data_IF_000261271044
#
_entry.id   IF_000261271044
#
_cell.length_a   1.000
_cell.length_b   1.000
_cell.length_c   1.000
_cell.angle_alpha   90.00
_cell.angle_beta   90.00
_cell.angle_gamma   90.00
#
_symmetry.space_group_name_H-M   'P 1'
#
loop_
_entity.id
_entity.type
_entity.pdbx_description
1 polymer ?
#
# COMPACT_ATOMS: atom_id res chain seq x y z
N UNK A 1 9.09 -32.22 -14.28
CA UNK A 1 9.05 -31.15 -14.20
C UNK A 1 9.56 -31.26 -12.58
N UNK A 2 10.11 -30.52 -12.11
CA UNK A 2 10.32 -29.24 -11.11
C UNK A 2 9.53 -28.31 -10.86
N UNK A 3 8.70 -28.31 -10.13
CA UNK A 3 7.46 -27.41 -9.93
C UNK A 3 8.35 -26.04 -9.56
N UNK A 4 8.61 -25.24 -10.24
CA UNK A 4 8.87 -24.00 -9.35
C UNK A 4 8.12 -23.11 -8.41
N UNK A 5 9.10 -22.99 -7.35
CA UNK A 5 8.64 -22.80 -5.81
C UNK A 5 8.59 -21.82 -5.97
N UNK A 6 7.17 -21.16 -5.81
CA UNK A 6 6.85 -19.77 -5.97
C UNK A 6 5.99 -19.43 -4.66
N UNK A 7 6.85 -18.07 -3.87
CA UNK A 7 6.47 -18.25 -2.43
C UNK A 7 5.97 -16.42 -2.63
N UNK A 8 4.52 -16.31 -1.83
CA UNK A 8 3.82 -15.13 -1.83
C UNK A 8 4.50 -13.84 -1.79
N UNK A 9 4.36 -13.02 -2.91
CA UNK A 9 4.67 -11.88 -3.09
C UNK A 9 3.47 -10.64 -3.18
N UNK A 10 3.36 -10.34 -1.94
CA UNK A 10 2.20 -9.11 -1.92
C UNK A 10 3.03 -8.03 -0.98
N UNK A 11 2.90 -7.00 -1.92
CA UNK A 11 3.19 -5.73 -1.54
C UNK A 11 2.81 -5.21 -0.21
N UNK A 12 3.49 -4.39 0.48
CA UNK A 12 3.22 -4.12 2.36
C UNK A 12 1.66 -2.88 1.89
N UNK A 13 2.27 -1.91 1.08
CA UNK A 13 0.92 -1.47 0.53
C UNK A 13 -0.67 -1.81 0.44
N UNK A 14 -0.57 -3.45 -0.52
CA UNK A 14 -1.51 -3.67 -0.87
C UNK A 14 -2.26 -4.87 0.35
N UNK A 15 -1.28 -4.91 1.36
CA UNK A 15 -1.30 -5.66 2.48
C UNK A 15 -2.11 -5.11 3.71
N UNK A 16 -2.24 -3.68 3.93
CA UNK A 16 -2.77 -3.36 4.90
C UNK A 16 -4.07 -2.87 4.04
N UNK A 17 -3.92 -2.36 3.10
CA UNK A 17 -5.19 -1.98 1.88
C UNK A 17 -6.33 -3.01 2.18
N UNK A 18 -5.82 -4.21 1.74
CA UNK A 18 -6.92 -5.53 1.88
C UNK A 18 -7.26 -5.85 3.37
N UNK A 19 -6.33 -5.70 4.83
CA UNK A 19 -6.50 -5.43 5.68
C UNK A 19 -7.75 -4.59 6.31
N UNK A 20 -7.92 -3.45 6.11
CA UNK A 20 -8.78 -2.52 6.23
C UNK A 20 -10.45 -3.06 5.34
N UNK A 21 -10.15 -3.31 4.50
CA UNK A 21 -11.21 -4.25 4.18
C UNK A 21 -11.94 -5.37 4.23
N UNK A 22 -11.08 -5.98 4.65
CA UNK A 22 -11.51 -6.92 5.69
C UNK A 22 -11.87 -6.27 7.60
N UNK A 23 -11.46 -5.70 7.78
CA UNK A 23 -12.02 -4.90 9.27
C UNK A 23 -13.32 -4.58 8.64
N UNK A 24 -13.73 -3.69 7.97
CA UNK A 24 -14.75 -2.97 7.49
C UNK A 24 -16.24 -3.88 7.02
N UNK A 25 -15.40 -5.39 6.06
CA UNK A 25 -16.82 -6.02 5.64
C UNK A 25 -16.05 -7.48 6.30
N UNK A 26 -16.48 -8.03 6.90
CA UNK A 26 -15.48 -9.28 7.70
C UNK A 26 -16.34 -10.71 6.56
N UNK A 27 -17.01 -10.51 5.57
CA UNK A 27 -17.99 -11.35 5.04
C UNK A 27 -17.44 -11.27 3.50
N UNK A 28 -15.93 -10.73 3.26
CA UNK A 28 -16.06 -9.68 2.02
C UNK A 28 -15.78 -10.95 1.12
N UNK A 29 -16.31 -11.28 -0.49
CA UNK A 29 -15.81 -12.24 -1.21
C UNK A 29 -14.56 -11.84 -2.09
N UNK A 30 -13.46 -12.28 -2.06
CA UNK A 30 -12.45 -11.90 -2.88
C UNK A 30 -12.62 -12.66 -4.26
N UNK A 31 -12.89 -11.68 -5.33
CA UNK A 31 -12.78 -12.34 -6.41
C UNK A 31 -11.41 -11.61 -7.19
N UNK A 32 -11.42 -11.88 -8.24
CA UNK A 32 -10.46 -11.26 -9.31
C UNK A 32 -10.71 -9.63 -9.42
N UNK A 33 -11.85 -9.53 -9.52
CA UNK A 33 -12.38 -8.03 -10.25
C UNK A 33 -12.81 -7.30 -9.04
N UNK A 34 -12.82 -7.77 -7.92
CA UNK A 34 -12.47 -7.13 -6.36
C UNK A 34 -11.33 -6.90 -5.95
N UNK A 35 -10.00 -7.55 -6.70
CA UNK A 35 -8.98 -7.11 -5.90
C UNK A 35 -8.34 -6.37 -7.62
N UNK A 36 -8.84 -6.58 -8.85
CA UNK A 36 -8.56 -5.72 -9.99
C UNK A 36 -9.18 -4.02 -9.48
N UNK A 37 -10.07 -4.07 -9.07
CA UNK A 37 -10.45 -2.73 -8.77
C UNK A 37 -9.69 -1.67 -7.31
N UNK A 38 -9.14 -2.87 -6.48
CA UNK A 38 -8.77 -2.06 -5.37
C UNK A 38 -6.83 -2.05 -5.28
N UNK A 39 -6.83 -3.00 -6.36
CA UNK A 39 -4.96 -2.93 -6.43
C UNK A 39 -4.76 -2.24 -7.75
N UNK A 40 -5.58 -1.74 -8.60
CA UNK A 40 -5.45 -0.90 -10.03
C UNK A 40 -4.71 -1.71 -10.43
N UNK A 41 -5.12 -3.30 -10.55
CA UNK A 41 -4.15 -3.88 -11.71
C UNK A 41 -5.66 -4.43 -12.67
N UNK A 42 -4.96 -4.99 -13.69
CA UNK A 42 -5.94 -5.90 -14.55
C UNK A 42 -5.96 -7.10 -13.98
N UNK A 43 -7.73 -7.41 -13.90
CA UNK A 43 -7.89 -8.85 -13.45
C UNK A 43 -7.61 -10.27 -13.69
N UNK A 44 -6.75 -10.63 -15.00
CA UNK A 44 -6.04 -11.65 -15.13
C UNK A 44 -4.53 -11.57 -14.17
N UNK A 45 -4.18 -10.06 -13.95
CA UNK A 45 -2.90 -10.23 -12.71
C UNK A 45 -3.44 -10.20 -11.22
N UNK A 46 -4.43 -9.97 -11.21
CA UNK A 46 -5.39 -10.30 -9.85
C UNK A 46 -5.26 -11.85 -9.65
N UNK A 47 -6.06 -12.49 -10.89
CA UNK A 47 -6.08 -13.85 -10.92
C UNK A 47 -4.97 -14.69 -11.01
N UNK A 48 -3.70 -14.48 -11.44
CA UNK A 48 -2.57 -15.45 -11.57
C UNK A 48 -1.74 -14.66 -10.38
N UNK A 49 -1.36 -13.87 -10.33
CA UNK A 49 -0.39 -12.98 -8.93
C UNK A 49 -0.99 -12.57 -7.47
N UNK A 50 -2.13 -12.87 -7.44
CA UNK A 50 -2.67 -12.26 -6.03
C UNK A 50 -3.67 -12.97 -5.53
N UNK A 51 -4.74 -13.96 -6.22
CA UNK A 51 -5.47 -14.85 -5.67
C UNK A 51 -4.17 -16.43 -5.18
N UNK A 52 -3.57 -17.03 -5.97
CA UNK A 52 -2.70 -18.13 -5.05
C UNK A 52 -2.05 -17.60 -3.99
N UNK A 53 -1.56 -16.66 -4.07
CA UNK A 53 -0.44 -16.23 -2.89
C UNK A 53 -1.57 -15.96 -1.69
N UNK A 54 -2.92 -15.37 -1.63
CA UNK A 54 -4.17 -15.35 -0.58
C UNK A 54 -4.33 -16.56 -0.27
N UNK A 55 -4.61 -17.61 -1.01
CA UNK A 55 -4.97 -18.93 -0.98
C UNK A 55 -3.90 -19.44 -0.09
N UNK A 56 -2.42 -19.53 -0.61
CA UNK A 56 -1.66 -20.29 0.07
C UNK A 56 -1.05 -19.55 1.35
N UNK A 57 -1.24 -18.71 2.13
CA UNK A 57 -1.31 -18.14 2.84
C UNK A 57 -2.21 -18.27 4.19
N UNK A 58 -3.52 -19.37 3.40
CA UNK A 58 -4.41 -19.45 4.07
C UNK A 58 -5.90 -18.56 4.58
N UNK A 59 -5.86 -17.31 3.96
CA UNK A 59 -6.79 -16.22 4.48
C UNK A 59 -8.28 -15.90 3.32
N UNK A 60 -7.98 -16.81 2.75
CA UNK A 60 -9.41 -17.15 1.32
C UNK A 60 -9.34 -18.51 1.32
N UNK A 61 -10.46 -19.19 1.04
CA UNK A 61 -10.61 -20.52 0.87
C UNK A 61 -10.61 -20.49 -1.03
N UNK A 62 -11.09 -21.70 -1.81
CA UNK A 62 -11.43 -22.24 -3.00
C UNK A 62 -12.11 -20.82 -3.83
N UNK A 63 -13.29 -20.82 -2.94
CA UNK A 63 -14.37 -19.86 -3.25
C UNK A 63 -14.06 -18.78 -2.61
N UNK A 64 -12.79 -18.46 -2.31
CA UNK A 64 -12.84 -16.39 -2.60
C UNK A 64 -13.47 -16.35 -1.28
N UNK A 65 -13.48 -16.71 0.03
CA UNK A 65 -14.37 -16.23 0.96
C UNK A 65 -13.37 -16.33 2.30
N UNK A 66 -13.08 -15.26 3.26
CA UNK A 66 -12.28 -15.17 4.16
C UNK A 66 -12.21 -16.24 5.36
N UNK A 67 -11.45 -16.95 5.46
CA UNK A 67 -10.85 -18.15 6.77
C UNK A 67 -10.90 -17.44 7.89
N UNK A 68 -10.67 -18.48 8.72
CA UNK A 68 -11.06 -18.14 10.58
C UNK A 68 -9.24 -17.32 10.79
N UNK A 69 -8.34 -17.81 9.69
CA UNK A 69 -7.48 -17.01 9.84
C UNK A 69 -7.45 -15.67 9.70
N UNK A 70 -7.78 -15.49 8.38
CA UNK A 70 -8.60 -13.91 8.26
C UNK A 70 -9.35 -13.07 8.99
N UNK A 71 -9.99 -13.76 9.59
CA UNK A 71 -10.89 -12.76 10.69
C UNK A 71 -10.10 -12.91 11.71
N UNK A 72 -9.08 -13.86 12.39
CA UNK A 72 -7.93 -13.65 13.04
C UNK A 72 -6.82 -12.28 13.14
N UNK A 73 -6.42 -12.08 11.26
CA UNK A 73 -5.73 -11.38 10.79
C UNK A 73 -6.03 -9.79 11.20
N UNK A 74 -7.58 -9.21 10.85
CA UNK A 74 -7.78 -8.34 10.81
C UNK A 74 -7.97 -7.67 12.60
N UNK A 75 -8.01 -8.99 13.71
CA UNK A 75 -7.86 -8.47 14.59
C UNK A 75 -6.33 -7.74 15.10
N UNK A 76 -6.25 -6.47 15.94
CA UNK A 76 -4.64 -5.95 16.19
C UNK A 76 -4.03 -6.94 17.05
N UNK A 77 -4.59 -7.63 17.96
CA UNK A 77 -4.29 -8.18 19.39
C UNK A 77 -3.94 -9.63 18.37
N UNK A 78 -4.38 -10.15 17.63
CA UNK A 78 -3.94 -11.46 17.23
C UNK A 78 -3.19 -11.03 15.96
N UNK A 79 -2.66 -9.66 15.77
CA UNK A 79 -1.88 -9.77 14.05
C UNK A 79 -0.19 -10.78 14.24
N UNK A 80 0.34 -9.76 15.65
CA UNK A 80 1.66 -10.83 15.77
C UNK A 80 1.24 -12.60 15.40
N UNK A 81 0.47 -13.09 16.35
CA UNK A 81 0.23 -14.46 15.74
C UNK A 81 0.08 -14.85 14.57
N UNK A 82 -0.91 -14.41 13.70
CA UNK A 82 -1.09 -14.43 12.22
C UNK A 82 0.50 -14.85 11.66
N UNK A 83 0.63 -13.56 12.13
CA UNK A 83 1.92 -13.66 11.03
C UNK A 83 2.80 -14.44 11.48
N UNK A 84 3.32 -14.96 12.53
CA UNK A 84 4.08 -16.44 12.79
C UNK A 84 3.28 -17.25 12.56
N UNK A 85 2.06 -17.50 12.37
CA UNK A 85 1.04 -18.68 11.98
C UNK A 85 1.61 -19.21 10.20
N UNK A 86 1.37 -17.92 9.43
CA UNK A 86 1.86 -17.95 8.03
C UNK A 86 2.98 -18.08 7.83
N UNK A 87 4.11 -17.79 8.55
CA UNK A 87 5.90 -18.07 8.68
C UNK A 87 5.65 -19.34 8.27
N UNK A 88 5.53 -20.24 9.78
CA UNK A 88 5.34 -21.38 9.86
C UNK A 88 5.22 -22.66 9.07
N UNK A 89 3.73 -21.89 8.66
CA UNK A 89 3.07 -22.51 7.25
C UNK A 89 3.58 -22.67 5.85
N UNK A 90 3.71 -21.60 5.74
CA UNK A 90 4.52 -21.11 3.95
C UNK A 90 5.42 -21.17 3.86
N UNK A 91 6.23 -20.86 4.76
CA UNK A 91 7.86 -20.66 4.26
C UNK A 91 8.30 -22.06 5.29
N UNK A 92 9.61 -22.56 4.84
CA UNK A 92 10.19 -23.91 5.14
C UNK A 92 11.23 -23.30 6.46
N UNK A 93 11.46 -24.35 7.01
CA UNK A 93 11.81 -24.24 8.63
C UNK A 93 13.75 -23.60 8.23
N UNK A 94 14.04 -24.08 7.26
CA UNK A 94 15.33 -23.52 7.04
C UNK A 94 15.44 -22.25 6.91
N UNK A 95 14.98 -21.57 6.30
CA UNK A 95 14.20 -19.88 6.36
C UNK A 95 14.47 -19.29 7.69
N UNK A 96 13.07 -19.94 8.29
CA UNK A 96 13.13 -19.46 9.45
C UNK A 96 13.92 -19.40 10.15
N UNK A 97 14.95 -20.64 10.12
CA UNK A 97 15.66 -20.48 11.17
C UNK A 97 16.81 -19.84 10.97
N UNK A 98 17.40 -19.36 9.10
CA UNK A 98 18.70 -18.79 9.20
C UNK A 98 18.43 -17.19 9.59
N UNK A 99 17.04 -16.79 9.28
CA UNK A 99 16.94 -15.35 9.77
C UNK A 99 16.21 -15.23 11.38
N UNK A 100 17.62 -15.09 12.17
CA UNK A 100 17.29 -14.77 13.43
C UNK A 100 17.09 -13.11 13.94
N UNK A 101 17.34 -12.68 12.71
CA UNK A 101 17.32 -11.00 13.04
C UNK A 101 16.38 -10.30 11.78
N UNK A 102 15.38 -9.87 11.45
CA UNK A 102 14.44 -9.29 10.27
C UNK A 102 15.49 -7.82 9.49
N UNK A 103 16.39 -7.39 10.27
CA UNK A 103 17.48 -6.34 9.73
C UNK A 103 18.05 -7.51 8.54
N UNK A 104 18.31 -8.59 8.29
CA UNK A 104 18.97 -9.20 7.68
C UNK A 104 18.52 -9.10 5.85
N UNK A 105 18.15 -8.36 5.70
CA UNK A 105 17.39 -7.84 3.63
C UNK A 105 18.43 -9.24 2.77
N UNK A 106 19.29 -8.69 2.90
CA UNK A 106 20.34 -9.22 1.57
C UNK A 106 20.29 -10.27 1.89
N UNK A 107 20.69 -11.23 3.31
CA UNK A 107 20.46 -12.55 3.33
C UNK A 107 19.37 -13.22 2.97
N UNK A 108 17.86 -12.96 3.07
CA UNK A 108 17.02 -13.16 3.04
C UNK A 108 16.65 -13.53 1.14
N UNK A 109 16.80 -11.95 0.51
CA UNK A 109 16.61 -12.15 -0.60
C UNK A 109 17.69 -12.79 -2.08
N UNK A 110 19.14 -13.01 -0.81
CA UNK A 110 19.53 -14.02 -1.58
C UNK A 110 19.23 -15.47 -1.12
N UNK A 111 18.64 -15.81 -0.37
CA UNK A 111 18.21 -17.24 -0.22
C UNK A 111 16.92 -17.46 -1.22
N UNK A 112 16.26 -16.58 -1.45
CA UNK A 112 14.97 -16.63 -2.51
C UNK A 112 15.42 -16.51 -3.63
N UNK A 113 16.86 -15.72 -4.24
CA UNK A 113 17.32 -15.99 -5.57
C UNK A 113 17.70 -17.75 -5.60
N UNK A 114 18.23 -18.22 -4.74
CA UNK A 114 19.11 -19.12 -4.73
C UNK A 114 17.76 -20.40 -4.83
N UNK A 115 17.27 -20.27 -3.82
CA UNK A 115 16.13 -21.50 -3.01
C UNK A 115 15.10 -21.76 -4.35
N UNK A 116 14.42 -20.32 -4.79
CA UNK A 116 13.04 -20.22 -5.54
C UNK A 116 13.91 -19.82 -7.30
N UNK A 117 14.82 -20.09 -7.54
CA UNK A 117 15.52 -19.69 -8.88
C UNK A 117 14.80 -18.83 -9.43
N UNK A 118 14.76 -17.59 -8.79
CA UNK A 118 14.17 -16.11 -9.57
C UNK A 118 14.97 -15.48 -9.33
N UNK A 119 14.31 -14.21 -10.87
CA UNK A 119 15.23 -12.96 -10.79
C UNK A 119 15.11 -11.52 -9.27
N UNK A 120 15.73 -11.19 -9.52
CA UNK A 120 16.67 -10.20 -8.32
C UNK A 120 15.10 -8.90 -7.72
N UNK A 121 14.02 -9.00 -8.82
CA UNK A 121 13.34 -8.53 -8.30
C UNK A 121 12.43 -9.23 -7.95
N UNK A 122 12.31 -10.28 -8.36
CA UNK A 122 10.88 -10.92 -7.83
C UNK A 122 11.44 -11.67 -5.96
N UNK A 123 12.77 -12.10 -6.23
CA UNK A 123 13.70 -12.32 -4.83
C UNK A 123 13.46 -11.09 -3.81
N UNK A 124 13.56 -9.95 -4.12
CA UNK A 124 12.84 -8.38 -3.48
C UNK A 124 11.48 -8.32 -2.60
N UNK A 125 10.74 -8.73 -3.93
CA UNK A 125 9.32 -8.65 -3.42
C UNK A 125 9.30 -9.61 -2.52
N UNK A 126 9.79 -10.82 -2.68
CA UNK A 126 9.27 -12.22 -1.60
C UNK A 126 9.89 -11.26 0.11
N UNK A 127 11.18 -11.53 -0.13
CA UNK A 127 11.91 -10.74 0.83
C UNK A 127 11.45 -9.69 1.57
N UNK A 128 10.59 -9.03 0.74
CA UNK A 128 10.08 -7.81 1.87
C UNK A 128 8.93 -8.16 2.52
N UNK A 129 8.09 -9.08 1.81
CA UNK A 129 6.69 -9.47 2.44
C UNK A 129 7.21 -10.91 3.59
N UNK A 130 8.47 -11.65 3.62
CA UNK A 130 8.71 -12.41 4.37
C UNK A 130 9.48 -11.43 5.54
N UNK A 131 10.00 -10.20 5.37
CA UNK A 131 10.40 -9.52 6.74
C UNK A 131 9.21 -8.82 7.48
N UNK A 132 8.08 -8.18 6.23
CA UNK A 132 7.10 -7.78 6.77
C UNK A 132 6.83 -9.13 7.89
N UNK A 133 6.34 -10.06 7.83
CA UNK A 133 5.65 -10.97 8.62
C UNK A 133 6.42 -11.00 9.89
N UNK A 134 7.74 -10.88 9.84
CA UNK A 134 9.13 -10.76 10.74
C UNK A 134 9.06 -9.92 11.95
N UNK A 135 8.46 -8.88 11.12
CA UNK A 135 8.38 -7.37 12.11
C UNK A 135 7.18 -7.76 12.44
N UNK A 136 5.99 -8.18 12.01
CA UNK A 136 4.98 -8.05 12.90
C UNK A 136 4.23 -6.77 13.96
N UNK A 137 4.65 -5.67 12.98
CA UNK A 137 3.89 -4.63 13.50
C UNK A 137 3.03 -3.81 12.61
N UNK A 138 2.28 -3.05 13.21
CA UNK A 138 0.68 -2.45 12.71
C UNK A 138 1.12 -1.31 12.79
N UNK A 139 1.53 -0.50 11.30
CA UNK A 139 1.81 0.86 11.31
C UNK A 139 0.96 1.91 12.13
N UNK A 140 1.61 2.63 12.73
CA UNK A 140 0.99 3.07 13.83
C UNK A 140 0.52 3.36 15.03
N UNK A 141 1.17 1.62 15.66
CA UNK A 141 0.97 1.55 16.76
C UNK A 141 2.76 1.36 17.42
N UNK A 142 2.90 2.68 17.28
CA UNK A 142 3.66 2.53 18.49
C UNK A 142 3.66 2.27 20.32
N UNK A 143 3.33 1.15 19.87
CA UNK A 143 2.90 0.54 21.47
C UNK A 143 3.88 0.34 22.49
N UNK A 144 4.04 1.66 23.12
CA UNK A 144 4.40 1.66 24.32
C UNK A 144 3.73 0.37 25.18
N UNK A 145 4.18 -0.65 25.54
CA UNK A 145 4.00 -1.62 26.35
C UNK A 145 5.12 -3.02 26.73
N UNK A 146 5.66 -2.79 27.36
CA UNK A 146 6.73 -3.94 28.49
C UNK A 146 4.95 -4.70 28.76
N UNK A 147 5.85 -6.33 28.42
CA UNK A 147 5.07 -7.18 29.17
C UNK A 147 4.38 -6.63 30.59
N UNK A 148 3.06 -7.16 30.90
CA UNK A 148 2.62 -7.75 32.20
C UNK A 148 1.41 -8.74 31.76
N UNK A 149 1.71 -9.89 32.69
CA UNK A 149 0.59 -10.98 33.14
C UNK A 149 -0.04 -10.84 34.12
N UNK A 150 -1.78 -11.21 33.67
CA UNK A 150 -2.33 -11.21 34.65
C UNK A 150 -3.63 -9.92 35.22
N UNK A 151 -4.54 -10.12 35.42
CA UNK A 151 -5.76 -10.98 35.67
C UNK A 151 -7.15 -10.25 35.45
N UNK A 152 -8.11 -11.17 35.13
CA UNK A 152 -9.77 -11.14 35.04
C UNK A 152 -10.20 -9.85 36.02
N UNK A 153 -11.45 -9.22 35.24
CA UNK A 153 -12.33 -9.22 35.67
C UNK A 153 -13.08 -7.67 34.70
N UNK A 154 -14.82 -8.28 34.86
CA UNK A 154 -15.73 -7.84 34.18
C UNK A 154 -16.73 -7.79 35.15
N UNK A 155 -17.83 -7.18 35.27
CA UNK A 155 -18.64 -5.78 34.83
C UNK A 155 -19.38 -5.06 35.58
N UNK A 156 -20.12 -4.36 35.19
CA UNK A 156 -21.09 -3.74 35.74
C UNK A 156 -21.35 -1.55 35.14
N UNK A 157 -21.99 -0.97 33.97
CA UNK A 157 -23.17 -1.16 33.98
C UNK A 157 -23.65 0.02 34.56
N UNK A 158 -24.18 1.18 33.78
CA UNK A 158 -25.15 1.94 34.20
C UNK A 158 -26.31 2.45 32.86
N UNK A 159 -26.99 2.63 33.15
CA UNK A 159 -28.30 3.54 32.24
C UNK A 159 -28.17 4.84 32.08
N UNK A 160 -28.60 6.10 31.44
CA UNK A 160 -29.95 6.27 31.10
C UNK A 160 -30.15 7.23 30.67
N UNK A 161 -31.64 7.04 29.33
CA UNK A 161 -32.11 8.27 28.30
C UNK A 161 -32.89 9.47 28.97
N UNK A 162 -33.89 10.02 28.82
CA UNK A 162 -33.75 10.65 27.32
C UNK A 162 -34.04 12.16 26.90
N UNK A 163 -34.39 12.62 25.31
CA UNK A 163 -35.64 13.96 25.73
C UNK A 163 -35.00 14.71 24.41
N UNK A 164 -35.90 14.82 23.09
CA UNK A 164 -36.97 15.21 22.93
C UNK A 164 -36.34 16.59 22.05
N UNK A 165 -36.39 16.01 20.38
CA UNK A 165 -37.78 16.19 19.79
C UNK A 165 -37.49 18.23 18.96
N UNK A 166 -36.98 18.75 18.15
CA UNK A 166 -38.11 19.28 16.90
C UNK A 166 -38.03 19.18 15.15
N UNK A 167 -39.22 19.27 14.98
CA UNK A 167 -39.32 18.99 13.21
C UNK A 167 -39.27 20.26 12.41
N UNK A 168 -38.99 20.19 11.42
CA UNK A 168 -39.76 21.18 10.17
C UNK A 168 -38.97 21.58 9.13
N UNK A 169 -38.73 21.23 8.32
CA UNK A 169 -39.16 21.76 6.85
C UNK A 169 -38.38 23.15 6.27
N UNK A 170 -38.27 23.24 5.12
CA UNK A 170 -38.44 22.35 4.11
C UNK A 170 -38.34 23.31 2.99
N UNK A 171 -38.05 23.16 1.32
CA UNK A 171 -38.64 23.86 0.04
C UNK A 171 -37.61 24.70 -0.24
N UNK A 172 -37.34 25.14 -1.82
CA UNK A 172 -37.54 23.91 -3.05
C UNK A 172 -36.58 25.41 -3.77
N UNK A 173 -36.77 24.66 -4.98
CA UNK A 173 -36.18 25.40 -6.47
C UNK A 173 -35.31 26.19 -6.47
N UNK A 174 -34.56 26.77 -7.67
CA UNK A 174 -34.62 26.18 -9.07
C UNK A 174 -33.26 26.61 -9.65
N UNK A 175 -33.00 25.66 -10.77
CA UNK A 175 -32.01 25.90 -12.36
C UNK A 175 -32.03 26.91 -12.83
N UNK A 176 -30.89 27.24 -13.40
CA UNK A 176 -30.61 28.06 -14.18
C UNK A 176 -29.19 27.79 -14.98
N UNK A 177 -29.59 28.13 -16.43
CA UNK A 177 -28.67 27.27 -17.50
C UNK A 177 -28.88 28.80 -18.18
N UNK A 178 -27.60 29.13 -18.93
CA UNK A 178 -27.64 29.10 -20.46
C UNK A 178 -26.37 28.82 -21.30
N UNK A 179 -26.85 28.16 -21.91
CA UNK A 179 -25.72 28.12 -23.25
C UNK A 179 -26.46 29.24 -24.68
N UNK A 180 -26.52 29.18 -25.90
CA UNK A 180 -24.35 29.21 -26.07
C UNK A 180 -24.73 30.63 -27.28
N UNK A 181 -23.08 30.86 -27.78
CA UNK A 181 -22.94 32.12 -28.99
C UNK A 181 -21.79 31.01 -29.88
N UNK A 182 -22.35 30.69 -31.05
CA UNK A 182 -21.61 30.22 -32.15
C UNK A 182 -21.10 31.56 -33.15
N UNK A 183 -20.19 31.48 -34.23
CA UNK A 183 -19.92 32.46 -35.19
C UNK A 183 -18.75 33.24 -35.26
N UNK A 184 -18.14 33.53 -36.33
CA UNK A 184 -17.65 32.78 -38.04
C UNK A 184 -16.29 33.07 -37.94
N UNK A 185 -16.44 32.49 -39.20
CA UNK A 185 -15.16 32.24 -40.08
C UNK A 185 -14.80 33.74 -40.58
N UNK A 186 -13.39 34.29 -40.81
CA UNK A 186 -12.57 34.42 -42.47
C UNK A 186 -11.68 35.42 -42.21
N UNK A 187 -10.78 34.61 -43.06
CA UNK A 187 -9.27 35.16 -44.20
C UNK A 187 -8.43 36.35 -43.94
N UNK A 188 -7.20 36.91 -43.62
CA UNK A 188 -6.37 37.48 -44.46
C UNK A 188 -4.90 37.15 -44.22
N UNK A 189 -4.23 37.61 -45.39
CA UNK A 189 -2.97 37.10 -45.48
C UNK A 189 -1.89 37.73 -44.63
N UNK A 190 -0.87 37.20 -44.34
CA UNK A 190 0.32 38.03 -44.75
C UNK A 190 1.26 37.20 -44.14
N UNK A 191 2.48 37.27 -45.60
CA UNK A 191 3.92 36.40 -44.83
C UNK A 191 4.71 36.95 -44.49
N UNK A 192 5.23 36.24 -43.77
CA UNK A 192 6.54 37.02 -42.39
C UNK A 192 6.74 35.85 -41.88
N UNK A 193 8.11 35.31 -43.38
CA UNK A 193 9.41 34.60 -42.90
C UNK A 193 9.74 34.87 -41.52
N UNK A 194 9.95 33.88 -40.61
CA UNK A 194 11.04 34.08 -39.93
C UNK A 194 11.30 32.83 -39.39
N UNK A 195 12.74 32.23 -38.45
CA UNK A 195 13.16 30.82 -39.45
C UNK A 195 12.68 29.91 -38.32
N UNK A 196 12.33 28.88 -38.76
CA UNK A 196 12.17 27.83 -38.29
C UNK A 196 13.66 27.48 -36.83
N UNK A 197 13.41 26.99 -36.06
CA UNK A 197 13.90 26.66 -34.93
C UNK A 197 15.07 25.61 -35.22
N UNK A 198 16.27 25.51 -35.13
CA UNK A 198 16.83 24.04 -35.23
C UNK A 198 16.52 23.40 -34.27
N UNK A 199 16.39 22.50 -34.18
CA UNK A 199 15.98 21.45 -33.37
C UNK A 199 17.32 21.29 -32.85
N UNK A 200 17.77 21.92 -31.45
CA UNK A 200 19.25 21.57 -31.39
C UNK A 200 18.93 20.72 -30.23
N UNK A 201 18.64 19.23 -30.25
CA UNK A 201 18.42 17.92 -29.33
C UNK A 201 19.43 18.14 -28.02
N UNK A 202 18.99 19.01 -27.23
CA UNK A 202 18.92 19.23 -26.03
C UNK A 202 18.07 18.83 -24.96
N UNK A 203 17.91 17.68 -24.66
CA UNK A 203 16.18 17.91 -23.30
C UNK A 203 16.41 18.78 -22.71
N UNK A 204 15.18 19.64 -22.42
CA UNK A 204 14.98 20.36 -21.45
C UNK A 204 14.26 19.93 -20.09
N UNK A 205 14.69 19.61 -19.32
CA UNK A 205 13.99 18.17 -18.30
C UNK A 205 13.73 19.86 -17.26
N UNK A 206 12.70 19.53 -16.94
CA UNK A 206 12.07 20.84 -15.82
C UNK A 206 11.73 19.70 -14.79
N UNK A 207 12.26 20.12 -13.47
CA UNK A 207 12.41 19.14 -12.35
C UNK A 207 11.46 20.06 -11.55
N UNK A 208 10.23 19.34 -11.17
CA UNK A 208 9.57 20.26 -9.80
C UNK A 208 9.71 19.05 -8.45
N UNK A 209 10.36 19.62 -7.49
CA UNK A 209 10.64 18.91 -6.59
C UNK A 209 9.33 19.63 -5.10
N UNK A 210 8.67 18.66 -4.77
CA UNK A 210 7.43 18.89 -3.79
C UNK A 210 8.56 18.17 -2.16
N UNK A 211 8.66 18.94 -1.33
CA UNK A 211 9.28 18.25 0.16
C UNK A 211 8.20 18.92 1.17
N UNK A 212 7.71 17.66 1.77
CA UNK A 212 6.65 17.63 2.76
C UNK A 212 7.39 17.66 3.88
N UNK A 213 7.56 19.35 4.70
CA UNK A 213 8.25 19.01 6.11
C UNK A 213 7.18 19.07 6.88
N UNK A 214 7.43 18.05 8.09
CA UNK A 214 6.87 18.01 9.20
C UNK A 214 7.37 19.72 10.22
N UNK A 215 6.09 19.86 11.01
CA UNK A 215 6.12 20.95 11.98
C UNK A 215 7.08 20.79 12.96
N UNK A 216 8.32 19.50 13.08
CA UNK A 216 8.99 19.43 14.06
C UNK A 216 10.46 19.64 13.72
N UNK A 217 10.71 19.70 12.54
CA UNK A 217 12.07 20.62 12.32
C UNK A 217 12.00 21.96 12.50
N UNK A 218 13.92 21.79 13.32
CA UNK A 218 13.92 23.18 13.54
C UNK A 218 14.75 23.80 12.89
N UNK A 219 15.09 24.74 12.44
CA UNK A 219 15.85 25.65 11.66
C UNK A 219 17.08 25.72 11.14
N UNK A 220 17.72 24.90 11.88
CA UNK A 220 19.06 24.43 11.71
C UNK A 220 19.42 23.29 10.41
N UNK A 221 17.70 22.47 10.88
CA UNK A 221 17.83 20.91 9.96
C UNK A 221 17.34 21.33 8.79
N UNK A 222 16.61 22.21 8.50
CA UNK A 222 15.67 22.85 7.17
C UNK A 222 17.30 23.44 6.43
N UNK A 223 17.74 24.19 6.76
CA UNK A 223 19.30 24.26 6.20
C UNK A 223 20.23 23.20 5.58
N UNK A 224 20.28 22.08 6.75
CA UNK A 224 20.90 20.99 5.93
C UNK A 224 20.11 19.84 5.03
N UNK A 225 18.95 20.04 5.20
CA UNK A 225 17.80 19.82 4.13
C UNK A 225 18.24 20.37 2.65
N UNK A 226 18.24 21.91 2.73
CA UNK A 226 18.54 22.70 1.44
C UNK A 226 19.95 22.85 1.16
N UNK A 227 20.63 22.50 1.96
CA UNK A 227 22.24 22.18 1.60
C UNK A 227 22.76 21.11 0.55
N UNK A 228 21.68 20.29 1.41
CA UNK A 228 21.59 18.19 0.83
C UNK A 228 21.21 18.55 -0.74
N UNK A 229 20.36 19.12 -0.86
CA UNK A 229 19.25 19.28 -1.86
C UNK A 229 20.16 19.64 -2.85
N UNK A 230 20.58 21.17 -2.87
CA UNK A 230 21.56 22.18 -3.52
C UNK A 230 22.89 21.76 -3.94
N UNK A 231 23.75 20.44 -2.98
CA UNK A 231 24.72 19.40 -3.75
C UNK A 231 24.69 18.73 -4.65
N UNK A 232 23.39 17.71 -4.57
CA UNK A 232 22.61 16.82 -5.72
C UNK A 232 22.48 17.77 -6.57
N UNK A 233 21.75 18.68 -6.71
CA UNK A 233 21.44 19.19 -8.34
C UNK A 233 22.65 19.32 -8.84
N UNK A 234 23.57 20.35 -7.95
CA UNK A 234 24.41 20.47 -8.97
C UNK A 234 25.49 19.56 -9.53
N UNK A 235 25.40 18.36 -9.08
CA UNK A 235 26.01 17.21 -8.93
C UNK A 235 25.55 16.55 -10.66
N UNK A 236 24.41 17.35 -10.74
CA UNK A 236 23.45 16.46 -11.91
C UNK A 236 23.57 17.41 -13.14
N UNK A 237 24.52 18.51 -13.13
CA UNK A 237 24.86 19.57 -14.09
C UNK A 237 26.17 19.32 -14.38
N UNK A 238 27.24 18.67 -13.72
CA UNK A 238 28.52 18.52 -14.35
C UNK A 238 28.42 16.87 -14.52
#
# INVERSE_FOLDING_TARGET
>A
MASEISYPKLSVTNWWALRKKFQSNPNIKITPGFLAMHFEMGEDSARTNVLPPLRAIGFIDDDGRPTDLAYDWRDDEKYGEVCDVIRRTVYPQELNDAVIDPADRVKVETWFKNKARVGEASARKMAAFYLMLCEAVIPGEQRNGKANLETAQKPKENKSRPVTSRIEQGSLFAEDKPQPQTIHVSDSKDVITVPTPAISSSPNIQITIQIQLSSEYTPDQLDQVFASLIKNIKKLQE
#
